data_IF_264296142576
#
_entry.id   IF_264296142576
#
_cell.length_a   1.000
_cell.length_b   1.000
_cell.length_c   1.000
_cell.angle_alpha   90.00
_cell.angle_beta   90.00
_cell.angle_gamma   90.00
#
_symmetry.space_group_name_H-M   'P 1'
#
loop_
_entity.id
_entity.type
_entity.pdbx_description
1 polymer ?
#
# COMPACT_ATOMS: atom_id res chain seq x y z
N UNK A 1 -24.63 -52.10 -60.84
CA UNK A 1 -24.58 -51.73 -59.51
C UNK A 1 -22.72 -51.78 -58.70
N UNK A 2 -21.51 -51.56 -59.62
CA UNK A 2 -20.43 -51.56 -59.41
C UNK A 2 -19.58 -50.23 -59.41
N UNK A 3 -20.34 -49.43 -60.15
CA UNK A 3 -19.79 -47.71 -60.38
C UNK A 3 -20.49 -46.79 -59.56
N UNK A 4 -21.39 -47.22 -59.03
CA UNK A 4 -22.34 -46.41 -58.11
C UNK A 4 -21.33 -46.59 -56.40
N UNK A 5 -20.67 -47.48 -55.88
CA UNK A 5 -19.99 -47.94 -55.15
C UNK A 5 -18.20 -47.03 -54.84
N UNK A 6 -18.08 -46.75 -56.01
CA UNK A 6 -16.37 -46.00 -56.36
C UNK A 6 -16.95 -44.36 -56.34
N UNK A 7 -18.04 -44.18 -56.25
CA UNK A 7 -18.45 -42.47 -56.26
C UNK A 7 -18.62 -42.07 -55.36
N UNK A 8 -19.02 -43.12 -54.61
CA UNK A 8 -19.32 -42.66 -52.99
C UNK A 8 -17.90 -42.90 -52.38
N UNK A 9 -17.01 -43.14 -52.70
CA UNK A 9 -15.87 -43.88 -51.98
C UNK A 9 -15.23 -42.56 -52.10
N UNK A 10 -14.85 -41.84 -53.24
CA UNK A 10 -13.95 -40.70 -53.41
C UNK A 10 -14.42 -39.13 -52.89
N UNK A 11 -16.03 -39.23 -52.37
CA UNK A 11 -16.19 -37.88 -51.67
C UNK A 11 -16.12 -38.10 -50.44
N UNK A 12 -15.72 -38.82 -49.74
CA UNK A 12 -14.99 -38.67 -48.27
C UNK A 12 -13.79 -38.60 -48.49
N UNK A 13 -12.81 -38.39 -49.00
CA UNK A 13 -11.33 -37.81 -49.07
C UNK A 13 -10.81 -36.67 -49.20
N UNK A 14 -11.81 -35.88 -49.30
CA UNK A 14 -11.73 -34.05 -49.33
C UNK A 14 -12.66 -33.46 -48.34
N UNK A 15 -12.19 -33.69 -47.27
CA UNK A 15 -12.48 -32.61 -45.83
C UNK A 15 -11.28 -32.11 -45.83
N UNK A 16 -10.54 -31.11 -46.06
CA UNK A 16 -9.26 -30.51 -45.89
C UNK A 16 -10.02 -29.44 -44.46
N UNK A 17 -10.11 -30.22 -43.24
CA UNK A 17 -10.56 -29.06 -42.69
C UNK A 17 -9.18 -28.06 -42.19
N UNK A 18 -9.77 -26.67 -43.18
CA UNK A 18 -8.89 -25.58 -42.94
C UNK A 18 -9.51 -25.30 -41.55
N UNK A 19 -8.45 -25.35 -40.28
CA UNK A 19 -8.16 -25.19 -39.18
C UNK A 19 -7.81 -23.05 -39.07
N UNK A 20 -9.07 -22.06 -39.09
CA UNK A 20 -8.53 -20.97 -39.37
C UNK A 20 -7.31 -20.83 -37.74
N UNK A 21 -6.08 -21.46 -37.91
CA UNK A 21 -5.74 -20.65 -37.03
C UNK A 21 -5.48 -19.31 -36.84
N UNK A 22 -6.54 -18.53 -35.83
CA UNK A 22 -6.52 -17.13 -35.10
C UNK A 22 -4.96 -16.20 -35.39
N UNK A 23 -4.24 -15.39 -35.90
CA UNK A 23 -3.22 -14.76 -35.89
C UNK A 23 -2.91 -15.01 -34.49
N UNK A 24 -1.72 -15.02 -33.57
CA UNK A 24 -1.62 -14.87 -32.77
C UNK A 24 -1.76 -13.08 -32.07
N UNK A 25 -2.50 -13.14 -31.07
CA UNK A 25 -2.55 -11.71 -30.65
C UNK A 25 -1.27 -10.95 -30.73
N UNK A 26 -1.34 -10.05 -30.94
CA UNK A 26 -0.09 -8.47 -30.82
C UNK A 26 0.91 -9.36 -29.48
N UNK A 27 1.69 -8.97 -29.00
CA UNK A 27 2.51 -9.05 -28.15
C UNK A 27 2.18 -7.91 -27.37
N UNK A 28 1.78 -8.36 -25.85
CA UNK A 28 1.64 -7.29 -25.06
C UNK A 28 2.22 -6.14 -24.81
N UNK A 29 2.14 -5.07 -24.80
CA UNK A 29 3.56 -3.82 -24.96
C UNK A 29 3.80 -4.24 -23.15
N UNK A 30 5.34 -3.42 -23.05
CA UNK A 30 6.10 -3.49 -21.71
C UNK A 30 4.51 -2.32 -21.01
N UNK A 31 4.91 -1.28 -21.35
CA UNK A 31 3.78 -0.46 -20.50
C UNK A 31 2.56 -1.00 -20.04
N UNK A 32 1.70 -2.29 -20.55
CA UNK A 32 0.31 -2.95 -20.50
C UNK A 32 0.93 -3.92 -19.48
N UNK A 33 2.36 -4.88 -19.84
CA UNK A 33 2.70 -5.74 -18.75
C UNK A 33 2.77 -4.82 -17.55
N UNK A 34 3.17 -3.76 -17.28
CA UNK A 34 3.51 -2.84 -15.80
C UNK A 34 2.06 -2.54 -14.76
N UNK A 35 1.21 -2.40 -16.44
CA UNK A 35 -0.19 -1.66 -15.82
C UNK A 35 -1.01 -3.23 -15.10
N UNK A 36 -0.72 -4.21 -15.75
CA UNK A 36 -1.26 -5.65 -15.45
C UNK A 36 -0.62 -6.28 -13.97
N UNK A 37 0.83 -5.64 -13.94
CA UNK A 37 1.38 -5.91 -12.45
C UNK A 37 0.57 -5.07 -11.91
N UNK A 38 0.59 -3.71 -12.00
CA UNK A 38 -0.41 -3.08 -11.07
C UNK A 38 -1.90 -3.39 -10.48
N UNK A 39 -2.94 -3.68 -11.46
CA UNK A 39 -3.82 -4.69 -11.20
C UNK A 39 -3.60 -5.55 -10.22
N UNK A 40 -2.86 -6.54 -10.38
CA UNK A 40 -2.62 -8.08 -9.34
C UNK A 40 -2.06 -7.58 -8.59
N UNK A 41 -1.58 -6.58 -8.17
CA UNK A 41 -0.69 -6.30 -6.69
C UNK A 41 -1.72 -5.62 -6.23
N UNK A 42 -2.67 -4.58 -6.73
CA UNK A 42 -4.07 -4.20 -6.02
C UNK A 42 -5.37 -5.48 -5.65
N UNK A 43 -5.23 -6.10 -6.05
CA UNK A 43 -6.23 -7.55 -5.92
C UNK A 43 -5.72 -8.29 -5.38
N UNK A 44 -4.24 -8.08 -4.75
CA UNK A 44 -3.83 -9.27 -3.87
C UNK A 44 -3.21 -10.47 -4.20
N UNK A 45 -3.20 -11.15 -5.53
CA UNK A 45 -3.08 -11.41 -6.70
C UNK A 45 -0.99 -11.75 -6.98
N UNK A 46 -0.60 -11.94 -5.87
CA UNK A 46 1.29 -11.76 -5.72
C UNK A 46 1.59 -12.79 -6.65
N UNK A 47 0.86 -13.80 -7.13
CA UNK A 47 1.76 -15.12 -8.07
C UNK A 47 1.41 -14.27 -9.61
N UNK A 48 0.67 -14.09 -9.86
CA UNK A 48 0.32 -13.41 -11.06
C UNK A 48 1.23 -11.96 -11.04
N UNK A 49 1.20 -11.20 -10.16
CA UNK A 49 2.12 -10.03 -10.65
C UNK A 49 3.86 -10.43 -10.38
N UNK A 50 3.70 -11.29 -10.01
CA UNK A 50 5.42 -12.15 -9.99
C UNK A 50 5.47 -12.31 -11.21
N UNK A 51 4.46 -13.38 -11.67
CA UNK A 51 4.62 -14.14 -13.10
C UNK A 51 4.76 -12.87 -14.18
N UNK A 52 4.08 -11.49 -14.33
CA UNK A 52 4.24 -10.65 -15.23
C UNK A 52 4.89 -9.79 -15.19
N UNK A 53 5.94 -9.53 -14.34
CA UNK A 53 7.42 -8.89 -13.44
C UNK A 53 7.96 -9.61 -14.51
N UNK A 54 8.32 -10.68 -14.13
CA UNK A 54 9.51 -11.57 -15.04
C UNK A 54 9.54 -11.75 -16.42
N UNK A 55 8.19 -11.04 -16.69
CA UNK A 55 8.14 -11.01 -18.17
C UNK A 55 8.06 -9.59 -19.27
N UNK A 56 8.80 -8.58 -18.03
CA UNK A 56 9.10 -7.49 -18.62
C UNK A 56 10.94 -7.26 -18.71
N UNK A 57 11.16 -6.54 -19.98
CA UNK A 57 12.21 -7.03 -20.88
C UNK A 57 13.39 -5.73 -19.69
N UNK A 58 14.39 -6.36 -19.34
CA UNK A 58 15.86 -5.90 -18.92
C UNK A 58 15.38 -4.13 -19.24
N UNK A 59 15.58 -4.17 -20.70
CA UNK A 59 15.59 -2.53 -21.87
C UNK A 59 14.57 -1.49 -20.91
N UNK A 60 13.33 -2.26 -20.07
CA UNK A 60 11.98 -1.98 -19.86
C UNK A 60 11.88 -1.45 -18.37
N UNK A 61 12.89 -1.87 -17.55
CA UNK A 61 12.68 -1.81 -16.12
C UNK A 61 13.27 -0.49 -15.79
N UNK A 62 12.64 0.47 -16.14
CA UNK A 62 12.86 1.71 -15.86
C UNK A 62 11.82 2.35 -14.21
N UNK A 63 11.75 3.21 -13.84
CA UNK A 63 11.25 3.53 -12.59
C UNK A 63 9.80 2.78 -12.10
N UNK A 64 8.40 2.87 -13.29
CA UNK A 64 7.51 2.12 -12.97
C UNK A 64 7.47 0.56 -12.62
N UNK A 65 8.67 0.20 -13.46
CA UNK A 65 8.78 -1.44 -13.08
C UNK A 65 9.78 -1.59 -11.52
N UNK A 66 10.14 -0.22 -11.51
CA UNK A 66 11.51 -1.00 -9.84
C UNK A 66 10.08 -0.48 -9.00
N UNK A 67 9.13 0.58 -8.90
CA UNK A 67 8.09 0.95 -8.10
C UNK A 67 7.63 -0.40 -7.68
N UNK A 68 6.58 -0.96 -9.03
CA UNK A 68 6.24 -1.80 -8.87
C UNK A 68 6.67 -3.61 -7.97
N UNK A 69 8.33 -3.70 -8.33
CA UNK A 69 8.85 -4.95 -7.75
C UNK A 69 9.44 -4.33 -6.47
N UNK A 70 9.27 -3.05 -5.99
CA UNK A 70 9.56 -3.22 -4.16
C UNK A 70 8.60 -3.21 -3.76
N UNK A 71 6.89 -2.75 -4.42
CA UNK A 71 5.62 -2.96 -3.94
C UNK A 71 5.81 -4.42 -3.67
N UNK A 72 5.57 -5.38 -5.05
CA UNK A 72 5.64 -6.26 -4.59
C UNK A 72 6.37 -7.43 -3.56
N UNK A 73 8.00 -7.56 -3.30
CA UNK A 73 8.57 -7.66 -2.56
C UNK A 73 8.57 -7.06 -0.97
N UNK A 74 7.77 -6.21 -0.65
CA UNK A 74 7.15 -5.75 0.58
C UNK A 74 5.73 -6.85 0.44
N UNK A 75 4.71 -6.39 -0.02
CA UNK A 75 3.45 -7.44 -0.04
C UNK A 75 3.91 -8.65 0.11
N UNK A 76 4.57 -9.41 -0.16
CA UNK A 76 5.24 -11.15 -0.13
C UNK A 76 5.44 -11.10 1.78
N UNK A 77 6.14 -9.86 1.84
CA UNK A 77 6.88 -9.82 3.25
C UNK A 77 8.30 -10.49 3.38
N UNK A 78 8.59 -10.70 2.33
CA UNK A 78 10.03 -11.33 2.08
C UNK A 78 10.84 -9.70 2.29
N UNK A 79 11.19 -9.65 3.95
CA UNK A 79 11.58 -8.41 4.26
C UNK A 79 13.23 -8.23 3.60
N UNK A 80 13.72 -8.95 3.48
CA UNK A 80 15.52 -9.33 3.28
C UNK A 80 15.36 -8.84 1.70
N UNK A 81 14.58 -9.55 0.45
CA UNK A 81 14.37 -9.57 -0.15
C UNK A 81 14.11 -7.66 -1.10
N UNK A 82 13.18 -7.06 -0.14
CA UNK A 82 12.84 -5.96 -0.03
C UNK A 82 13.46 -5.10 0.02
N UNK A 83 14.21 -5.35 1.19
CA UNK A 83 15.64 -4.15 1.46
C UNK A 83 16.87 -3.88 0.37
N UNK A 84 16.65 -5.22 -0.56
CA UNK A 84 17.65 -5.05 -1.55
C UNK A 84 17.45 -4.46 -2.79
N UNK A 85 15.96 -4.52 -2.61
CA UNK A 85 15.54 -4.03 -3.92
C UNK A 85 15.00 -2.28 -3.76
N UNK A 86 14.56 -1.87 -3.00
CA UNK A 86 14.40 -0.45 -2.01
C UNK A 86 15.43 0.21 -2.56
N UNK A 87 16.93 -0.03 -2.24
CA UNK A 87 17.91 -0.20 -2.08
C UNK A 87 19.01 -0.13 -3.76
N UNK A 88 18.41 -0.99 -4.20
CA UNK A 88 19.14 -1.18 -5.89
C UNK A 88 17.91 -0.12 -6.32
N UNK A 89 16.40 0.11 -5.79
CA UNK A 89 15.78 1.11 -6.63
C UNK A 89 16.39 2.55 -6.47
N UNK A 90 16.57 2.76 -5.43
CA UNK A 90 17.02 4.31 -4.80
C UNK A 90 18.55 4.82 -5.55
N UNK A 91 19.35 3.69 -5.63
CA UNK A 91 20.73 3.99 -6.54
C UNK A 91 19.98 4.39 -7.65
N UNK A 92 19.16 3.78 -8.25
CA UNK A 92 18.68 4.16 -9.69
C UNK A 92 18.08 5.62 -9.72
N UNK A 93 16.87 5.82 -8.67
CA UNK A 93 16.09 6.89 -8.45
C UNK A 93 16.03 7.31 -7.42
N UNK A 94 17.40 7.84 -6.67
CA UNK A 94 16.99 8.73 -6.10
C UNK A 94 16.27 9.86 -5.31
N UNK A 95 15.01 10.20 -6.09
CA UNK A 95 14.37 11.01 -5.74
C UNK A 95 12.76 10.70 -6.01
N UNK A 96 12.54 9.50 -5.83
CA UNK A 96 11.35 8.79 -6.30
C UNK A 96 11.15 8.99 -4.73
N UNK A 97 9.40 9.14 -4.79
CA UNK A 97 8.81 9.69 -3.49
C UNK A 97 8.04 8.21 -3.37
N UNK A 98 7.84 7.18 -3.97
CA UNK A 98 6.86 5.97 -3.31
C UNK A 98 7.80 5.08 -3.04
N UNK A 99 9.50 5.05 -3.97
CA UNK A 99 10.00 4.19 -3.31
C UNK A 99 10.49 4.30 -2.11
N UNK A 100 10.76 5.64 -1.95
CA UNK A 100 11.20 6.20 -0.08
C UNK A 100 9.86 6.15 0.71
N UNK A 101 8.71 6.25 0.36
CA UNK A 101 7.68 5.64 1.09
C UNK A 101 7.61 4.56 1.41
N UNK A 102 8.16 3.61 0.77
CA UNK A 102 7.57 2.35 0.59
C UNK A 102 9.02 1.96 1.65
N UNK A 103 9.78 2.37 1.38
CA UNK A 103 11.35 1.89 2.61
C UNK A 103 11.00 2.57 3.48
N UNK A 104 11.04 3.50 3.89
CA UNK A 104 10.22 4.01 5.11
C UNK A 104 9.27 2.93 5.97
N UNK A 105 8.32 2.85 5.52
CA UNK A 105 7.52 1.73 5.90
C UNK A 105 8.48 -0.08 6.00
N UNK A 106 9.09 -0.24 5.40
CA UNK A 106 10.10 -1.62 5.59
C UNK A 106 10.67 -1.31 6.39
N UNK A 107 11.30 -0.12 6.82
CA UNK A 107 12.35 0.18 8.25
C UNK A 107 11.66 0.24 9.56
N UNK A 108 10.30 0.83 9.15
CA UNK A 108 9.09 0.88 10.21
C UNK A 108 8.79 -0.78 10.99
N UNK A 109 8.78 -1.51 9.63
CA UNK A 109 8.12 -3.28 9.66
C UNK A 109 9.24 -3.68 10.92
N UNK A 110 10.61 -2.99 10.78
CA UNK A 110 12.01 -3.79 11.24
C UNK A 110 12.30 -2.97 12.62
N UNK A 111 11.32 -1.88 13.11
CA UNK A 111 10.97 -0.91 13.93
C UNK A 111 12.65 -0.38 14.28
N UNK A 112 13.12 0.24 12.65
CA UNK A 112 14.21 1.18 12.87
C UNK A 112 13.52 2.48 12.98
N UNK A 113 12.54 2.99 13.58
CA UNK A 113 11.43 4.21 13.33
C UNK A 113 12.35 5.64 13.00
N UNK A 114 13.51 5.74 13.40
CA UNK A 114 14.66 7.33 13.40
C UNK A 114 14.42 6.56 11.98
N UNK A 115 15.30 6.01 11.14
CA UNK A 115 15.44 5.65 10.00
C UNK A 115 14.43 6.06 8.59
N UNK A 116 13.29 5.30 9.31
CA UNK A 116 11.89 5.59 8.82
C UNK A 116 11.39 7.31 8.84
N UNK A 117 11.25 7.38 9.70
CA UNK A 117 11.25 9.02 9.46
C UNK A 117 12.06 9.60 9.06
N UNK A 118 13.33 9.82 8.83
CA UNK A 118 14.22 10.02 7.59
C UNK A 118 13.85 9.51 6.14
N UNK A 119 13.16 8.07 5.48
CA UNK A 119 13.10 8.28 4.64
C UNK A 119 11.65 8.75 4.13
N UNK A 120 10.47 8.76 5.58
CA UNK A 120 9.50 9.61 4.77
C UNK A 120 9.93 11.15 4.69
N UNK A 121 10.23 12.05 5.29
CA UNK A 121 10.98 12.74 5.04
C UNK A 121 11.36 13.55 3.84
N UNK A 122 12.64 12.31 3.48
CA UNK A 122 13.16 12.32 1.60
C UNK A 122 11.54 11.99 0.57
N UNK A 123 10.87 11.00 1.09
CA UNK A 123 9.66 11.11 0.19
C UNK A 123 9.14 12.37 -0.05
N UNK A 124 8.35 13.17 1.04
CA UNK A 124 8.10 14.48 1.33
C UNK A 124 8.71 15.95 0.70
N UNK A 125 9.90 15.80 0.60
CA UNK A 125 10.57 16.82 0.05
C UNK A 125 10.11 17.45 -1.16
N UNK A 126 10.07 18.81 -0.73
CA UNK A 126 9.43 19.50 -1.55
C UNK A 126 9.70 19.40 -3.16
N UNK A 127 8.60 19.62 -4.44
CA UNK A 127 9.19 19.36 -5.46
C UNK A 127 8.66 18.55 -6.26
N UNK A 128 8.31 16.82 -5.21
CA UNK A 128 8.05 15.21 -5.38
C UNK A 128 6.51 15.70 -5.01
N UNK A 129 6.43 14.28 -5.74
CA UNK A 129 4.59 14.34 -5.84
C UNK A 129 3.91 14.06 -4.59
N UNK A 130 2.90 14.69 -3.97
CA UNK A 130 2.54 14.97 -2.93
C UNK A 130 1.26 14.10 -3.11
N UNK A 131 1.82 12.88 -1.89
CA UNK A 131 1.11 11.57 -1.55
C UNK A 131 0.65 11.65 0.04
N UNK A 132 -0.74 11.24 -0.25
CA UNK A 132 -1.59 11.23 1.13
C UNK A 132 -0.64 10.45 2.08
N UNK A 133 -0.22 9.34 2.04
CA UNK A 133 0.51 8.20 2.61
C UNK A 133 1.44 9.17 3.57
N UNK A 134 2.60 9.56 2.38
CA UNK A 134 3.71 10.25 3.23
C UNK A 134 3.20 11.38 4.00
N UNK A 135 2.33 11.89 3.72
CA UNK A 135 1.38 13.09 4.62
C UNK A 135 1.25 12.20 6.12
N UNK A 136 0.42 11.28 6.20
CA UNK A 136 0.30 10.42 6.91
C UNK A 136 1.18 10.01 7.69
N UNK A 137 2.11 9.25 7.25
CA UNK A 137 3.59 8.40 7.63
C UNK A 137 4.60 9.96 8.43
N UNK A 138 4.81 10.78 8.01
CA UNK A 138 5.25 12.33 8.86
C UNK A 138 4.41 12.66 9.73
N UNK A 139 2.81 12.67 9.82
CA UNK A 139 2.09 12.77 10.90
C UNK A 139 2.48 11.92 11.95
N UNK A 140 2.68 10.71 11.70
CA UNK A 140 2.72 9.57 12.87
C UNK A 140 3.92 9.76 13.26
N UNK A 141 5.11 9.95 12.24
CA UNK A 141 6.49 10.30 12.70
C UNK A 141 6.33 11.62 13.90
N UNK A 142 6.32 12.69 13.67
CA UNK A 142 5.51 13.74 14.31
C UNK A 142 5.34 13.20 16.08
N UNK A 143 4.12 12.41 15.65
CA UNK A 143 3.87 11.85 16.69
C UNK A 143 4.51 11.26 17.53
N UNK A 144 5.33 10.30 17.48
CA UNK A 144 6.29 9.26 18.05
C UNK A 144 7.39 10.30 18.70
N UNK A 145 8.22 11.57 18.02
CA UNK A 145 8.86 12.66 18.44
C UNK A 145 8.04 13.68 19.69
N UNK A 146 6.97 13.29 19.78
CA UNK A 146 5.84 14.03 20.53
C UNK A 146 5.58 15.74 19.97
N UNK A 147 6.06 15.81 18.91
CA UNK A 147 5.47 17.28 17.91
C UNK A 147 4.36 17.54 17.67
N UNK A 148 3.30 17.92 18.01
CA UNK A 148 2.18 17.43 18.69
C UNK A 148 1.41 18.55 17.52
N UNK A 149 2.04 19.74 16.97
CA UNK A 149 1.72 20.67 16.21
C UNK A 149 2.38 20.38 14.74
N UNK A 150 3.06 19.61 14.66
CA UNK A 150 3.62 19.04 13.51
C UNK A 150 3.19 18.31 13.05
N UNK A 151 2.67 17.52 14.29
CA UNK A 151 1.55 16.37 13.62
C UNK A 151 0.70 16.70 12.79
N UNK A 152 -0.32 17.35 13.28
CA UNK A 152 -1.76 18.16 13.08
C UNK A 152 -1.05 19.20 11.37
N UNK A 153 0.17 19.56 11.23
CA UNK A 153 0.06 20.14 9.77
C UNK A 153 0.29 19.02 8.89
N UNK A 154 1.12 18.04 9.13
CA UNK A 154 0.91 16.63 8.22
C UNK A 154 -0.52 16.45 7.95
N UNK A 155 -1.25 15.92 9.37
CA UNK A 155 -2.26 15.56 9.07
C UNK A 155 -3.21 16.40 8.62
N UNK A 156 -3.34 17.42 8.42
CA UNK A 156 -4.15 18.11 7.71
C UNK A 156 -4.01 18.27 6.25
N UNK A 157 -2.38 18.63 5.87
CA UNK A 157 -2.04 17.97 4.31
C UNK A 157 -1.88 16.83 3.57
N UNK A 158 -2.31 15.42 4.58
CA UNK A 158 -3.07 14.43 4.19
C UNK A 158 -4.87 14.44 3.77
N UNK A 159 -5.61 14.86 4.70
CA UNK A 159 -6.83 15.88 4.19
C UNK A 159 -7.10 16.13 2.88
N UNK A 160 -6.07 17.65 2.61
CA UNK A 160 -6.56 17.97 1.64
C UNK A 160 -6.30 17.33 0.47
N UNK A 161 -5.98 15.68 0.15
CA UNK A 161 -4.97 15.29 -1.27
C UNK A 161 -7.19 14.21 -1.07
N UNK A 162 -7.44 13.67 -0.27
CA UNK A 162 -8.50 12.65 0.11
C UNK A 162 -9.16 12.78 1.42
N UNK A 163 -10.32 11.89 1.72
CA UNK A 163 -10.41 11.16 3.15
C UNK A 163 -9.66 10.60 3.29
N UNK A 164 -9.60 10.52 4.72
CA UNK A 164 -8.40 9.74 5.25
C UNK A 164 -8.53 8.16 5.65
N UNK A 165 -7.63 7.22 4.96
CA UNK A 165 -7.91 5.76 5.20
C UNK A 165 -8.08 5.16 6.52
N UNK A 166 -8.22 3.88 7.04
CA UNK A 166 -8.46 3.70 8.40
C UNK A 166 -6.75 3.96 9.08
N UNK A 167 -5.54 3.76 8.66
CA UNK A 167 -4.79 4.29 8.96
C UNK A 167 -4.27 5.57 9.38
N UNK A 168 -4.95 6.71 8.92
CA UNK A 168 -5.26 7.84 8.64
C UNK A 168 -6.08 8.40 10.06
N UNK A 169 -7.27 7.58 10.16
CA UNK A 169 -8.18 8.45 10.75
C UNK A 169 -7.84 7.49 12.45
N UNK A 170 -7.08 6.32 12.48
CA UNK A 170 -6.09 6.20 14.03
C UNK A 170 -5.39 7.09 13.90
N UNK A 171 -4.42 7.66 12.93
CA UNK A 171 -3.22 8.88 13.33
C UNK A 171 -3.96 10.23 13.42
N UNK A 172 -4.93 10.61 13.48
CA UNK A 172 -5.76 12.06 13.43
C UNK A 172 -6.13 11.00 15.42
N UNK A 173 -7.01 10.09 15.42
CA UNK A 173 -7.58 9.63 17.00
C UNK A 173 -6.63 9.62 17.90
N UNK A 174 -5.02 9.22 17.45
CA UNK A 174 -4.02 9.27 18.20
C UNK A 174 -3.68 10.75 18.83
N UNK A 175 -3.78 12.07 17.78
CA UNK A 175 -3.39 13.01 17.82
C UNK A 175 -4.65 13.71 18.71
N UNK A 176 -5.58 13.28 18.32
CA UNK A 176 -6.78 14.06 19.16
C UNK A 176 -7.27 14.05 20.63
N UNK A 177 -6.83 12.64 20.79
CA UNK A 177 -6.40 11.92 21.85
C UNK A 177 -5.17 12.92 22.81
N UNK A 178 -4.12 12.90 22.26
CA UNK A 178 -3.05 13.82 23.09
C UNK A 178 -3.10 15.09 23.10
N UNK A 179 -3.94 15.88 22.19
CA UNK A 179 -4.39 17.18 22.30
C UNK A 179 -5.64 17.23 23.76
N UNK A 180 -6.57 15.91 24.40
CA UNK A 180 -7.61 16.13 24.85
C UNK A 180 -8.59 16.41 24.44
N UNK A 181 -8.61 16.30 23.36
CA UNK A 181 -9.72 17.02 22.62
C UNK A 181 -10.86 15.48 22.21
N UNK A 182 -12.01 15.15 23.45
CA UNK A 182 -12.91 13.87 23.68
C UNK A 182 -13.95 13.60 22.84
N UNK A 183 -14.74 15.08 22.39
CA UNK A 183 -15.75 14.48 21.71
C UNK A 183 -15.47 14.30 19.82
N UNK A 184 -13.72 14.95 19.95
CA UNK A 184 -13.30 15.08 18.57
C UNK A 184 -13.01 13.43 18.62
N UNK A 185 -12.29 12.71 19.31
CA UNK A 185 -11.73 11.29 19.50
C UNK A 185 -13.09 10.70 19.43
N UNK A 186 -13.99 10.83 20.33
CA UNK A 186 -15.46 9.78 20.48
C UNK A 186 -15.74 9.66 18.58
N UNK A 187 -16.41 11.41 17.83
CA UNK A 187 -16.60 10.89 16.53
C UNK A 187 -15.60 9.89 15.61
N UNK A 188 -14.63 10.81 15.68
CA UNK A 188 -13.51 9.74 14.83
C UNK A 188 -13.16 8.21 15.55
N UNK A 189 -13.70 7.79 16.83
CA UNK A 189 -13.94 6.04 16.98
C UNK A 189 -14.41 5.82 16.27
N UNK A 190 -16.44 6.27 16.10
CA UNK A 190 -17.46 5.78 16.05
C UNK A 190 -16.82 5.31 13.97
N UNK A 191 -16.92 6.54 14.01
CA UNK A 191 -16.16 6.51 12.20
C UNK A 191 -15.24 5.12 11.48
N UNK A 192 -14.40 4.62 12.83
CA UNK A 192 -13.41 3.75 12.60
C UNK A 192 -14.10 2.60 12.90
N UNK A 193 -15.30 2.43 14.29
CA UNK A 193 -16.16 1.29 14.04
C UNK A 193 -16.99 0.97 12.97
N UNK A 194 -17.26 1.99 12.41
CA UNK A 194 -18.47 1.80 11.11
C UNK A 194 -17.37 0.68 10.11
N UNK A 195 -16.02 0.95 9.87
CA UNK A 195 -15.41 0.19 9.20
C UNK A 195 -15.18 -1.66 9.43
N UNK A 196 -14.66 -2.26 8.95
CA UNK A 196 -14.86 -4.11 8.85
C UNK A 196 -13.71 -3.86 9.05
N UNK A 197 -12.42 -3.04 8.89
CA UNK A 197 -11.22 -3.60 8.91
C UNK A 197 -10.72 -3.90 9.76
N UNK A 198 -11.01 -3.66 10.95
CA UNK A 198 -10.61 -3.57 12.68
C UNK A 198 -10.49 -4.57 13.10
N UNK A 199 -11.04 -6.07 12.30
CA UNK A 199 -10.95 -7.27 12.70
C UNK A 199 -10.34 -7.68 13.61
N UNK A 200 -10.26 -8.69 14.38
CA UNK A 200 -9.31 -9.75 15.22
C UNK A 200 -8.34 -10.08 14.13
N UNK A 201 -6.79 -9.61 14.47
CA UNK A 201 -5.95 -10.34 13.20
C UNK A 201 -5.74 -9.29 12.16
N UNK A 202 -5.93 -8.15 11.93
CA UNK A 202 -5.74 -6.86 11.01
C UNK A 202 -4.67 -6.78 11.59
N UNK A 203 -3.80 -6.26 10.73
CA UNK A 203 -2.28 -5.15 10.99
C UNK A 203 -2.57 -3.72 12.14
N UNK A 204 -3.80 -3.52 11.91
CA UNK A 204 -4.12 -2.23 13.18
C UNK A 204 -4.96 -2.65 14.09
N UNK A 205 -4.70 -3.82 13.92
CA UNK A 205 -5.97 -4.10 16.09
C UNK A 205 -5.33 -3.36 16.99
N UNK A 206 -3.79 -3.70 17.42
CA UNK A 206 -3.04 -3.53 18.78
C UNK A 206 -3.04 -1.86 18.65
N UNK A 207 -2.76 -1.24 17.94
CA UNK A 207 -3.10 0.45 17.99
C UNK A 207 -4.33 0.46 18.16
N UNK A 208 -5.33 0.04 16.66
CA UNK A 208 -7.00 0.66 17.57
C UNK A 208 -6.95 0.04 19.08
N UNK A 209 -6.74 -0.85 19.54
CA UNK A 209 -7.07 -1.61 20.78
C UNK A 209 -6.81 -0.49 22.35
N UNK A 210 -4.97 0.27 21.99
CA UNK A 210 -4.62 0.86 22.57
C UNK A 210 -5.29 2.29 22.56
N UNK A 211 -5.68 2.87 21.47
CA UNK A 211 -6.33 4.20 21.82
C UNK A 211 -7.92 3.87 21.55
N UNK A 212 -8.36 2.84 21.64
CA UNK A 212 -10.02 2.99 22.60
C UNK A 212 -9.45 2.24 24.30
N UNK A 213 -8.27 1.90 24.60
CA UNK A 213 -8.44 1.45 25.98
C UNK A 213 -8.56 3.01 26.76
N UNK A 214 -7.36 4.18 25.95
CA UNK A 214 -7.00 5.36 26.47
C UNK A 214 -8.35 6.23 26.34
N UNK A 215 -9.06 6.14 25.19
CA UNK A 215 -10.44 6.87 24.98
C UNK A 215 -11.56 6.31 26.11
N UNK A 216 -11.82 5.00 26.40
CA UNK A 216 -12.91 4.85 27.66
C UNK A 216 -12.00 5.47 28.74
N UNK A 217 -10.86 5.38 29.24
CA UNK A 217 -10.27 5.49 30.18
C UNK A 217 -10.15 7.31 30.65
N UNK A 218 -10.68 7.94 29.37
CA UNK A 218 -11.35 9.59 29.46
C UNK A 218 -12.38 9.56 29.54
N UNK A 219 -13.49 8.89 28.83
CA UNK A 219 -14.83 8.85 29.37
C UNK A 219 -15.12 8.23 30.96
N UNK A 220 -14.32 7.30 31.56
CA UNK A 220 -14.73 7.08 32.61
C UNK A 220 -14.04 7.94 34.17
N UNK A 221 -12.98 8.72 33.39
CA UNK A 221 -12.25 9.05 34.54
C UNK A 221 -12.11 10.50 34.14
N UNK A 222 -13.32 11.66 35.13
CA UNK A 222 -13.22 13.29 34.67
C UNK A 222 -11.97 14.39 35.09
N UNK A 223 -11.15 13.44 35.44
CA UNK A 223 -9.83 14.09 35.91
C UNK A 223 -8.67 14.19 34.65
N UNK A 224 -8.91 12.96 33.68
CA UNK A 224 -8.59 12.98 32.47
C UNK A 224 -9.40 13.50 31.55
N UNK A 225 -10.24 14.17 31.27
CA UNK A 225 -11.60 14.27 30.30
C UNK A 225 -10.80 15.23 29.08
N UNK A 226 -9.83 16.75 29.95
CA UNK A 226 -9.76 17.31 28.93
C UNK A 226 -8.22 17.22 28.87
N UNK A 227 -7.55 16.51 29.71
CA UNK A 227 -5.71 16.50 29.57
C UNK A 227 -4.88 16.28 28.46
N UNK A 228 -4.41 16.95 28.26
CA UNK A 228 -3.32 16.63 27.24
C UNK A 228 -2.11 15.54 27.83
N UNK A 229 -1.89 14.45 26.90
CA UNK A 229 -0.63 13.86 27.56
C UNK A 229 -0.17 13.22 26.60
N UNK A 230 1.23 12.63 26.71
CA UNK A 230 2.26 11.93 25.99
C UNK A 230 2.34 11.10 25.12
N UNK A 231 1.05 10.37 25.65
CA UNK A 231 0.68 9.10 25.23
C UNK A 231 1.10 8.40 23.86
N UNK A 232 1.54 7.35 23.45
CA UNK A 232 1.41 7.39 22.13
C UNK A 232 1.05 5.72 21.86
N UNK A 233 -0.06 5.30 21.14
CA UNK A 233 -0.26 4.21 20.74
C UNK A 233 0.54 3.66 19.33
N UNK A 234 1.53 3.63 19.57
CA UNK A 234 2.22 3.75 17.91
C UNK A 234 3.24 2.45 18.33
N UNK A 235 3.80 1.76 19.37
CA UNK A 235 4.39 0.85 19.28
C UNK A 235 4.31 -0.34 18.85
N UNK A 236 3.25 -0.44 18.64
CA UNK A 236 2.60 -2.01 17.75
C UNK A 236 2.26 -1.47 16.65
N UNK A 237 2.64 -0.40 16.06
CA UNK A 237 1.59 -0.04 14.51
C UNK A 237 2.58 -0.04 13.47
N UNK A 238 2.45 -1.14 12.50
CA UNK A 238 2.71 -0.14 11.29
C UNK A 238 2.46 1.10 10.33
N UNK A 239 3.36 1.50 9.69
CA UNK A 239 3.46 2.58 9.00
C UNK A 239 2.63 1.95 7.68
#
# INVERSE_FOLDING_TARGET
MRLLLFLLYCLLCTSCAYQVVSPDPPPISESKKLSIVQTHLLLGQLGLAKKKLDQVDVAYQRRDYWRLLSLYWLSIEDYNKALLVHEKALQKFPYDDFIWNNYGVLLGLKKHWDEACEAFEKAGKKGLSKRQSVQINLSRCAIRQNQVNLAGIYLKQAKEIADLPLIGLMTELNLVLIQGSNDKARLIFNNIQADKETARGSVHFDEYNCLSRHLIARETDPTLYSSASNFTCLNGSRY
#
